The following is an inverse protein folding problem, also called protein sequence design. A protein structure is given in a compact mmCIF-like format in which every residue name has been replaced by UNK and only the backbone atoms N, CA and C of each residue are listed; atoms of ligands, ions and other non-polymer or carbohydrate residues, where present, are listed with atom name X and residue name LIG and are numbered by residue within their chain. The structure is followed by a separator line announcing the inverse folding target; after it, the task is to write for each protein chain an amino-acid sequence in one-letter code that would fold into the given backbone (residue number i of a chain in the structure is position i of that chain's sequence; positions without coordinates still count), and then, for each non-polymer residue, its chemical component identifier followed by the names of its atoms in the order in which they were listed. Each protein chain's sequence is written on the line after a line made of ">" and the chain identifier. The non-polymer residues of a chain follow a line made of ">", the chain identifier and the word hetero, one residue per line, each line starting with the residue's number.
data_IF_937478351813
#
_entry.id   IF_937478351813
#
_cell.length_a   1.000
_cell.length_b   1.000
_cell.length_c   1.000
_cell.angle_alpha   90.00
_cell.angle_beta   90.00
_cell.angle_gamma   90.00
#
_symmetry.space_group_name_H-M   'P 1'
#
loop_
_entity.id
_entity.type
_entity.pdbx_description
1 polymer ?
#
# COMPACT_ATOMS: atom_id res chain seq x y z
N UNK A 1 7.89 -0.01 -9.79
CA UNK A 1 7.35 1.03 -10.21
C UNK A 1 6.98 1.77 -9.09
N UNK A 2 5.94 0.80 -8.89
CA UNK A 2 4.60 1.42 -7.36
C UNK A 2 5.61 1.19 -6.20
N UNK A 3 6.35 0.37 -6.17
CA UNK A 3 7.10 0.45 -4.59
C UNK A 3 8.28 1.68 -4.60
N UNK A 4 8.90 1.59 -5.82
CA UNK A 4 9.64 3.46 -5.84
C UNK A 4 9.36 4.28 -5.68
N UNK A 5 8.10 4.71 -5.88
CA UNK A 5 7.12 5.76 -6.01
C UNK A 5 6.55 5.71 -4.28
N UNK A 6 6.26 4.51 -4.09
CA UNK A 6 6.44 4.01 -2.43
C UNK A 6 7.22 5.04 -1.43
N UNK A 7 8.31 4.16 -1.68
CA UNK A 7 9.48 4.71 -1.06
C UNK A 7 9.73 6.02 -1.35
N UNK A 8 9.79 6.53 -2.58
CA UNK A 8 10.06 8.42 -2.74
C UNK A 8 9.33 8.92 -2.05
N UNK A 9 7.88 8.76 -1.70
CA UNK A 9 7.03 9.54 -1.06
C UNK A 9 7.08 9.47 0.54
N UNK A 10 7.20 8.40 1.06
CA UNK A 10 7.98 7.86 2.19
C UNK A 10 8.87 8.77 2.35
N UNK A 11 10.03 8.95 1.73
CA UNK A 11 11.67 9.77 1.90
C UNK A 11 10.86 11.66 1.73
N UNK A 12 9.86 11.48 0.60
CA UNK A 12 9.48 13.02 0.69
C UNK A 12 9.02 13.60 1.91
N UNK A 13 7.98 12.71 2.23
CA UNK A 13 7.36 12.63 3.33
C UNK A 13 8.23 13.07 4.84
N UNK A 14 9.03 11.92 5.21
CA UNK A 14 10.18 12.07 5.88
C UNK A 14 11.09 13.30 5.95
N UNK A 15 10.88 14.01 4.88
CA UNK A 15 12.09 15.45 4.89
C UNK A 15 11.48 16.81 4.88
N UNK A 16 9.89 16.77 5.13
CA UNK A 16 9.06 17.76 5.18
C UNK A 16 9.08 18.46 3.71
N UNK A 17 9.37 17.45 2.25
CA UNK A 17 9.73 18.08 1.05
C UNK A 17 8.38 18.72 0.63
N UNK A 18 8.75 19.68 0.62
CA UNK A 18 7.00 20.84 -0.68
C UNK A 18 6.67 19.88 -1.47
N UNK A 19 7.28 18.73 -2.31
CA UNK A 19 6.67 17.87 -3.48
C UNK A 19 6.23 16.69 -2.83
N UNK A 20 5.85 16.44 -1.43
CA UNK A 20 5.42 15.29 -1.05
C UNK A 20 4.15 15.25 -1.44
N UNK A 21 3.25 16.19 -1.23
CA UNK A 21 1.74 16.11 -1.51
C UNK A 21 1.87 15.89 -3.28
N UNK A 22 2.52 15.95 -4.18
CA UNK A 22 2.24 15.80 -5.54
C UNK A 22 2.99 14.42 -5.53
N UNK A 23 3.74 13.90 -4.93
CA UNK A 23 4.31 12.74 -5.14
C UNK A 23 3.19 11.81 -4.72
N UNK A 24 2.71 11.66 -4.01
CA UNK A 24 1.59 11.16 -3.04
C UNK A 24 0.56 11.31 -4.00
N UNK A 25 -0.30 12.29 -4.90
CA UNK A 25 -1.18 12.25 -5.34
C UNK A 25 -0.93 11.54 -7.24
N UNK A 26 0.17 11.69 -7.30
CA UNK A 26 0.71 10.54 -8.71
C UNK A 26 1.01 9.23 -8.15
N UNK A 27 1.04 9.20 -7.26
CA UNK A 27 1.19 7.29 -6.48
C UNK A 27 -0.33 7.10 -6.70
N UNK A 28 -1.28 7.81 -5.87
CA UNK A 28 -2.64 7.44 -6.09
C UNK A 28 -3.08 7.15 -7.49
N UNK A 29 -2.44 7.24 -8.65
CA UNK A 29 -3.07 7.62 -10.09
C UNK A 29 -2.25 6.26 -10.81
N UNK A 30 -1.30 5.37 -10.12
CA UNK A 30 -0.10 4.53 -11.27
C UNK A 30 -1.23 3.30 -11.22
N UNK A 31 -2.86 3.06 -10.53
CA UNK A 31 -3.37 2.06 -11.20
C UNK A 31 -4.17 2.29 -12.37
N UNK A 32 -4.77 3.32 -12.57
CA UNK A 32 -5.38 4.12 -13.62
C UNK A 32 -5.00 3.70 -15.21
N UNK A 33 -3.78 3.39 -15.61
CA UNK A 33 -3.83 3.31 -16.64
C UNK A 33 -3.58 1.75 -17.40
N UNK A 34 -4.44 1.28 -16.78
CA UNK A 34 -4.27 -0.81 -16.58
C UNK A 34 -4.99 -1.39 -17.32
N UNK A 35 -5.17 -1.64 -18.97
CA UNK A 35 -6.39 -2.74 -19.10
C UNK A 35 -5.75 -4.11 -19.36
N UNK A 36 -6.50 -5.34 -18.75
CA UNK A 36 -6.17 -6.35 -19.25
C UNK A 36 -6.03 -7.16 -17.81
N UNK A 37 -6.04 -8.82 -18.38
CA UNK A 37 -5.83 -10.01 -17.16
C UNK A 37 -4.44 -10.17 -16.80
N UNK A 38 -3.24 -9.93 -17.51
CA UNK A 38 -2.11 -9.95 -16.90
C UNK A 38 -2.00 -8.44 -15.87
N UNK A 39 -2.96 -7.78 -16.45
CA UNK A 39 -2.39 -6.61 -14.99
C UNK A 39 -3.40 -6.94 -13.88
N UNK A 40 -4.03 -7.90 -13.38
CA UNK A 40 -4.87 -7.69 -11.94
C UNK A 40 -3.75 -8.16 -10.98
N UNK A 41 -2.43 -9.10 -11.46
CA UNK A 41 -1.48 -9.09 -10.90
C UNK A 41 -0.58 -7.61 -10.36
N UNK A 42 -0.55 -7.03 -11.49
CA UNK A 42 -0.09 -5.82 -11.47
C UNK A 42 -0.95 -4.58 -10.18
N UNK A 43 -1.75 -4.47 -10.70
CA UNK A 43 -2.89 -3.88 -9.85
C UNK A 43 -2.96 -4.24 -8.08
N UNK A 44 -2.83 -5.52 -8.53
CA UNK A 44 -2.98 -6.42 -6.46
C UNK A 44 -0.99 -5.61 -6.07
N UNK A 45 -0.62 -5.78 -6.95
CA UNK A 45 1.17 -5.05 -6.24
C UNK A 45 1.05 -3.42 -6.27
N UNK A 46 0.69 -3.30 -7.17
CA UNK A 46 0.19 -1.56 -6.60
C UNK A 46 -1.03 -1.20 -5.53
N UNK A 47 -2.21 -2.38 -5.08
CA UNK A 47 -2.74 -1.64 -3.86
C UNK A 47 -1.86 -2.74 -2.87
N UNK A 48 -1.19 -3.35 -2.77
CA UNK A 48 -0.31 -3.69 -1.60
C UNK A 48 0.68 -2.86 -1.54
N UNK A 49 1.26 -1.62 -2.17
CA UNK A 49 2.44 -0.78 -2.12
C UNK A 49 1.72 0.75 -1.41
N UNK A 50 0.26 0.72 -2.04
CA UNK A 50 -0.46 1.88 -0.93
C UNK A 50 -0.68 1.01 -0.28
N UNK A 51 -1.37 -0.02 0.82
CA UNK A 51 -1.49 -0.27 1.93
C UNK A 51 0.05 -0.17 2.89
N UNK A 52 0.75 -0.64 2.17
CA UNK A 52 2.55 -0.24 2.82
C UNK A 52 2.24 1.35 2.97
N UNK A 53 2.09 2.38 2.44
CA UNK A 53 2.41 3.77 2.59
C UNK A 53 1.41 4.09 3.37
N UNK A 54 -0.23 3.23 3.67
CA UNK A 54 -0.67 4.00 4.61
C UNK A 54 -0.72 3.32 6.17
N UNK A 55 -0.13 2.20 6.10
CA UNK A 55 0.79 2.20 7.29
C UNK A 55 1.86 2.90 7.80
N UNK A 56 2.78 3.35 6.80
CA UNK A 56 3.65 4.26 7.23
C UNK A 56 2.82 5.42 7.64
N UNK A 57 2.00 5.97 7.16
CA UNK A 57 1.16 7.32 7.49
C UNK A 57 0.70 7.21 9.13
N UNK A 58 0.17 5.73 9.28
CA UNK A 58 -0.55 5.67 10.50
C UNK A 58 1.02 5.36 11.83
N UNK A 59 1.85 5.05 11.29
CA UNK A 59 2.86 4.55 12.43
C UNK A 59 3.49 6.68 12.83
N UNK A 60 3.31 7.27 11.61
CA UNK A 60 3.52 8.83 11.99
C UNK A 60 2.77 9.36 12.28
N UNK A 61 1.37 9.01 12.37
CA UNK A 61 0.48 9.89 12.71
C UNK A 61 -0.52 10.48 11.52
N UNK A 62 0.03 10.27 10.69
CA UNK A 62 -0.59 11.45 9.41
C UNK A 62 -1.90 10.13 8.72
N UNK A 63 -2.95 10.34 9.99
CA UNK A 63 -4.23 9.57 9.72
C UNK A 63 -4.99 9.84 8.70
N UNK A 64 -4.58 11.37 8.08
CA UNK A 64 -5.45 11.61 6.72
C UNK A 64 -5.12 11.14 5.34
N UNK A 65 -3.64 11.01 5.38
CA UNK A 65 -2.86 10.74 4.03
C UNK A 65 -2.99 8.66 4.00
N UNK A 66 -3.10 8.36 5.37
CA UNK A 66 -4.11 6.86 5.27
C UNK A 66 -4.98 6.52 4.74
N UNK A 67 -6.62 8.07 5.15
CA UNK A 67 -7.66 7.88 4.91
C UNK A 67 -7.55 8.36 3.61
N UNK A 68 -7.08 8.91 2.75
CA UNK A 68 -7.06 9.37 1.13
C UNK A 68 -6.58 7.65 0.71
N UNK A 69 -6.07 6.83 1.27
CA UNK A 69 -5.58 5.53 -0.05
C UNK A 69 -6.74 4.80 0.39
N UNK A 70 -7.44 5.09 1.35
CA UNK A 70 -8.60 4.14 1.92
C UNK A 70 -9.36 4.77 0.95
N UNK A 71 -10.04 5.72 0.74
CA UNK A 71 -10.95 6.32 -0.34
C UNK A 71 -10.85 5.76 -1.70
N UNK A 72 -9.46 6.20 -1.90
CA UNK A 72 -9.21 5.38 -3.10
C UNK A 72 -8.97 4.27 -3.61
N UNK A 73 -9.21 2.83 -2.80
CA UNK A 73 -9.35 1.97 -2.19
C UNK A 73 -11.00 1.42 -2.12
N UNK A 74 -11.42 2.11 -2.09
CA UNK A 74 -13.04 1.76 -1.38
C UNK A 74 -14.02 1.31 -1.89
N UNK A 75 -13.54 1.20 -3.38
CA UNK A 75 -14.73 0.40 -4.34
C UNK A 75 -14.09 -0.74 -4.82
N UNK A 76 -12.90 -1.10 -4.07
CA UNK A 76 -12.34 -2.70 -4.54
C UNK A 76 -13.64 -3.78 -4.00
N UNK A 77 -13.23 -4.64 -4.67
CA UNK A 77 -14.46 -5.86 -4.14
C UNK A 77 -13.85 -6.12 -3.01
N UNK A 78 -14.63 -6.74 -1.65
CA UNK A 78 -14.02 -7.18 -0.62
C UNK A 78 -13.32 -8.55 -0.45
N UNK A 79 -13.46 -9.36 -1.40
CA UNK A 79 -12.83 -10.38 -1.66
C UNK A 79 -11.24 -10.05 -2.04
N UNK A 80 -11.01 -9.08 -2.90
CA UNK A 80 -9.78 -8.51 -3.11
C UNK A 80 -9.02 -7.98 -1.84
N UNK A 81 -9.73 -7.01 -1.26
CA UNK A 81 -9.39 -6.29 0.37
C UNK A 81 -8.94 -7.76 0.88
N UNK A 82 -9.44 -8.76 1.27
CA UNK A 82 -9.05 -9.51 1.76
C UNK A 82 -8.11 -10.53 1.71
N UNK A 83 -8.24 -10.65 0.29
CA UNK A 83 -6.58 -11.93 -0.17
C UNK A 83 -5.29 -10.18 0.07
N UNK A 84 -5.82 -9.39 -0.42
CA UNK A 84 -4.60 -8.16 -0.09
C UNK A 84 -3.91 -8.39 1.60
N UNK A 85 -5.27 -8.34 2.38
CA UNK A 85 -4.96 -8.63 3.97
C UNK A 85 -4.02 -9.60 4.25
N UNK A 86 -4.64 -10.41 3.76
CA UNK A 86 -3.72 -12.15 4.22
C UNK A 86 -2.40 -12.24 3.76
N UNK A 87 -2.30 -11.75 2.24
CA UNK A 87 -0.67 -11.75 1.74
C UNK A 87 0.25 -10.93 2.55
N UNK A 88 -0.53 -9.20 3.14
CA UNK A 88 0.55 -8.70 3.84
C UNK A 88 1.28 -8.97 5.04
N UNK A 89 0.14 -9.92 5.61
CA UNK A 89 -0.03 -10.53 7.49
C UNK A 89 0.99 -11.83 6.98
N UNK A 90 0.72 -12.44 5.95
CA UNK A 90 1.55 -13.70 6.48
C UNK A 90 3.16 -14.31 5.48
N UNK A 91 3.25 -12.30 5.05
CA UNK A 91 5.10 -12.74 4.86
C UNK A 91 5.45 -12.38 6.03
N UNK A 92 6.36 -12.92 5.92
CA UNK A 92 7.28 -13.55 7.43
C UNK A 92 8.80 -12.85 6.84
N UNK A 93 9.42 -13.15 5.83
CA UNK A 93 10.33 -12.56 5.17
C UNK A 93 11.17 -11.46 4.38
N UNK A 94 11.94 -10.71 4.87
CA UNK A 94 12.34 -9.53 3.69
C UNK A 94 12.91 -9.93 2.34
N UNK A 95 13.52 -10.96 2.73
CA UNK A 95 14.15 -11.85 1.52
C UNK A 95 13.58 -12.77 0.62
N UNK A 96 13.69 -12.21 -0.72
CA UNK A 96 12.89 -13.58 -2.12
C UNK A 96 14.46 -14.72 -1.84
N UNK A 97 14.59 -15.44 -1.56
CA UNK A 97 15.61 -16.74 -1.84
C UNK A 97 15.60 -17.15 -3.33
N UNK A 98 14.93 -16.26 -4.40
CA UNK A 98 14.61 -16.66 -6.19
C UNK A 98 15.74 -15.77 -6.26
N UNK A 99 16.78 -16.33 -7.26
CA UNK A 99 17.68 -15.73 -7.80
C UNK A 99 17.00 -14.32 -8.86
N UNK A 100 16.81 -13.26 -8.15
CA UNK A 100 16.38 -12.09 -9.28
C UNK A 100 16.90 -10.78 -8.52
N UNK A 101 17.54 -10.32 -9.79
CA UNK A 101 18.59 -8.73 -8.93
C UNK A 101 17.67 -7.65 -8.42
N UNK A 102 16.66 -8.03 -7.25
CA UNK A 102 15.62 -7.52 -6.38
C UNK A 102 15.95 -7.59 -5.00
N UNK A 103 16.52 -7.02 -4.01
CA UNK A 103 17.02 -7.43 -3.13
C UNK A 103 15.66 -7.21 -1.37
N UNK A 104 14.92 -6.92 -1.90
CA UNK A 104 13.52 -6.95 -1.03
C UNK A 104 12.69 -7.48 -0.84
N UNK A 105 11.81 -8.36 0.00
CA UNK A 105 10.56 -8.70 -0.59
C UNK A 105 9.97 -7.69 -0.09
N UNK A 106 8.53 -7.50 -1.60
CA UNK A 106 7.73 -5.93 -1.64
C UNK A 106 6.46 -6.34 -0.62
N UNK A 107 6.46 -7.59 -0.51
CA UNK A 107 5.00 -8.07 0.35
C UNK A 107 5.37 -7.71 2.00
N UNK A 108 6.51 -7.65 2.15
CA UNK A 108 7.27 -7.85 3.41
C UNK A 108 6.99 -6.17 4.19
N UNK A 109 6.32 -6.11 5.23
CA UNK A 109 6.38 -4.99 6.28
C UNK A 109 6.90 -5.28 8.00
N UNK A 110 7.67 -4.12 7.74
CA UNK A 110 8.16 -3.57 9.56
C UNK A 110 7.26 -4.40 10.46
N UNK A 111 7.50 -4.83 11.49
CA UNK A 111 6.68 -5.21 12.47
C UNK A 111 5.94 -3.84 12.68
N UNK A 112 6.56 -3.08 13.19
CA UNK A 112 5.84 -1.74 13.46
C UNK A 112 4.67 -0.87 12.72
N UNK A 113 5.01 -0.90 11.44
CA UNK A 113 3.82 -0.90 10.32
C UNK A 113 3.06 -2.36 10.24
N UNK A 114 3.19 -3.26 10.40
CA UNK A 114 2.07 -4.31 10.13
C UNK A 114 1.24 -4.57 11.49
N UNK A 115 2.09 -3.78 12.46
CA UNK A 115 1.13 -3.20 13.50
C UNK A 115 -0.56 -2.78 12.98
N UNK A 116 -0.34 -1.54 12.42
CA UNK A 116 -1.32 -0.66 11.57
C UNK A 116 -2.38 -1.55 10.53
N UNK A 117 -2.03 -2.97 10.17
CA UNK A 117 -3.06 -3.79 9.14
C UNK A 117 -4.45 -3.60 9.58
N UNK A 118 -4.73 -4.00 11.10
CA UNK A 118 -5.81 -4.06 11.51
C UNK A 118 -6.08 -2.73 11.47
N UNK A 119 -5.82 -1.95 11.78
CA UNK A 119 -6.30 -0.09 11.98
C UNK A 119 -6.68 0.12 10.62
N UNK A 120 -5.85 0.07 9.86
CA UNK A 120 -6.01 0.56 8.40
C UNK A 120 -7.30 -0.95 7.65
N UNK A 121 -7.43 -1.41 7.96
CA UNK A 121 -8.42 -2.73 7.43
C UNK A 121 -10.08 -2.73 7.51
N UNK A 122 -9.77 -2.40 9.70
CA UNK A 122 -11.03 -1.42 10.45
C UNK A 122 -11.97 -0.80 9.23
N UNK A 123 -11.40 -0.06 8.64
CA UNK A 123 -12.24 1.16 7.77
C UNK A 123 -12.42 0.37 6.61
N UNK A 124 -13.02 -0.51 6.22
CA UNK A 124 -13.55 -1.28 5.10
C UNK A 124 -14.24 -2.05 5.57
N UNK A 125 -14.25 -2.90 6.91
CA UNK A 125 -15.39 -3.52 7.46
C UNK A 125 -16.43 -2.88 7.35
N UNK A 126 -16.56 -1.34 8.26
CA UNK A 126 -17.17 -0.46 8.79
C UNK A 126 -18.01 -0.05 7.58
N UNK A 127 -17.57 0.11 6.64
CA UNK A 127 -18.10 0.93 5.51
C UNK A 127 -19.70 -0.36 4.23
N UNK A 128 -18.47 -2.08 5.14
CA UNK A 128 -20.00 -2.92 4.57
C UNK A 128 -21.33 -2.97 5.45
N UNK A 129 -21.18 -2.08 6.59
CA UNK A 129 -22.79 -2.27 7.33
C UNK A 129 -23.24 -1.31 7.25
N UNK A 130 -23.24 -0.24 5.89
CA UNK A 130 -23.55 1.14 5.92
C UNK A 130 -24.86 0.93 4.63
#
# INVERSE_FOLDING_TARGET
>A
MAYDLCTLDERAFELGSSVADTIFEIFLQTDKEAEGRAQERSLRGVRKAQVRLATFFLLRGDRTRAYKIYEDMSEEPAARISAIRAELASEESPEYWEVTDREENFSWLPPERRAHLDDFFAWFSNASSA
#
